data_IF_980801573553
#
_entry.id   IF_980801573553
#
_cell.length_a   1.000
_cell.length_b   1.000
_cell.length_c   1.000
_cell.angle_alpha   90.00
_cell.angle_beta   90.00
_cell.angle_gamma   90.00
#
_symmetry.space_group_name_H-M   'P 1'
#
loop_
_entity.id
_entity.type
_entity.pdbx_description
1 polymer ?
#
# COMPACT_ATOMS: atom_id res chain seq x y z
N UNK A 1 -2.22 -6.21 -25.80
CA UNK A 1 -2.34 -6.99 -24.66
C UNK A 1 -1.91 -8.45 -24.22
N UNK A 2 -1.03 -8.30 -23.29
CA UNK A 2 0.41 -9.62 -23.11
C UNK A 2 -0.49 -10.72 -22.71
N UNK A 3 -1.20 -10.76 -21.73
CA UNK A 3 -2.33 -11.61 -21.21
C UNK A 3 -2.96 -12.48 -22.25
N UNK A 4 -3.83 -11.22 -23.34
CA UNK A 4 -4.37 -11.95 -24.26
C UNK A 4 -3.73 -13.13 -25.19
N UNK A 5 -2.51 -12.32 -25.44
CA UNK A 5 -1.56 -13.27 -26.54
C UNK A 5 -1.20 -14.42 -25.81
N UNK A 6 -0.38 -14.62 -24.42
CA UNK A 6 -0.09 -15.60 -23.60
C UNK A 6 -1.65 -16.82 -23.93
N UNK A 7 -2.63 -16.09 -23.78
CA UNK A 7 -4.07 -16.98 -24.08
C UNK A 7 -4.20 -17.78 -25.09
N UNK A 8 -4.00 -17.02 -27.03
CA UNK A 8 -4.01 -17.41 -28.00
C UNK A 8 -3.01 -18.21 -28.47
N UNK A 9 -2.01 -18.26 -27.48
CA UNK A 9 -0.74 -19.16 -27.76
C UNK A 9 -1.03 -20.62 -26.54
N UNK A 10 -2.18 -20.59 -26.02
CA UNK A 10 -1.99 -21.92 -24.61
C UNK A 10 -1.17 -22.07 -24.13
N UNK A 11 -0.33 -20.64 -23.76
CA UNK A 11 0.86 -20.55 -23.02
C UNK A 11 0.69 -20.06 -21.80
N UNK A 12 0.31 -20.22 -20.22
CA UNK A 12 0.23 -19.98 -18.68
C UNK A 12 1.41 -19.88 -18.14
N UNK A 13 2.11 -18.80 -17.78
CA UNK A 13 3.38 -18.59 -17.17
C UNK A 13 2.78 -18.19 -16.14
N UNK A 14 3.75 -18.24 -14.53
CA UNK A 14 3.21 -17.33 -13.53
C UNK A 14 3.78 -16.21 -13.72
N UNK A 15 2.91 -14.93 -13.66
CA UNK A 15 2.61 -13.51 -13.51
C UNK A 15 3.63 -12.94 -12.04
N UNK A 16 4.86 -12.70 -12.59
CA UNK A 16 5.59 -12.21 -10.96
C UNK A 16 5.42 -10.84 -11.23
N UNK A 17 4.37 -10.37 -10.07
CA UNK A 17 4.60 -9.01 -9.72
C UNK A 17 5.72 -8.47 -8.93
N UNK A 18 6.55 -7.19 -9.40
CA UNK A 18 7.75 -7.21 -9.03
C UNK A 18 7.44 -5.18 -8.26
N UNK A 19 6.49 -5.24 -7.87
CA UNK A 19 6.22 -3.90 -7.16
C UNK A 19 6.08 -2.89 -7.84
N UNK A 20 5.83 -2.79 -9.01
CA UNK A 20 5.63 -1.82 -10.45
C UNK A 20 4.22 -1.38 -10.14
N UNK A 21 4.21 0.11 -9.63
CA UNK A 21 3.03 0.47 -9.38
C UNK A 21 1.86 0.74 -10.01
N UNK A 22 0.74 0.14 -9.70
CA UNK A 22 -0.48 0.01 -9.75
C UNK A 22 -0.64 -1.75 -10.23
N UNK A 23 -0.20 -2.54 -10.66
CA UNK A 23 -0.27 -3.60 -11.17
C UNK A 23 -0.62 -4.55 -10.01
N UNK A 24 -0.08 -4.64 -8.93
CA UNK A 24 -0.40 -4.87 -7.70
C UNK A 24 -1.79 -4.75 -6.94
N UNK A 25 -3.00 -3.90 -7.56
CA UNK A 25 -3.88 -3.44 -7.71
C UNK A 25 -5.15 -3.80 -8.16
N UNK A 26 -6.43 -4.18 -7.43
CA UNK A 26 -7.47 -5.33 -8.17
C UNK A 26 -8.01 -4.64 -9.01
N UNK A 27 -8.10 -3.15 -8.99
CA UNK A 27 -8.62 -2.01 -10.05
C UNK A 27 -8.40 -1.87 -11.36
N UNK A 28 -6.61 -2.58 -11.26
CA UNK A 28 -5.96 -3.01 -12.94
C UNK A 28 -6.12 -4.76 -13.30
N UNK A 29 -5.62 -5.47 -12.14
CA UNK A 29 -6.00 -6.75 -12.06
C UNK A 29 -7.02 -7.31 -12.59
N UNK A 30 -8.33 -6.31 -12.46
CA UNK A 30 -9.86 -6.67 -13.28
C UNK A 30 -9.74 -7.00 -14.59
N UNK A 31 -8.71 -5.85 -15.37
CA UNK A 31 -8.77 -5.55 -16.64
C UNK A 31 -7.74 -6.52 -17.80
N UNK A 32 -7.26 -7.30 -17.27
CA UNK A 32 -6.45 -8.51 -17.72
C UNK A 32 -7.34 -9.49 -18.10
N UNK A 33 -6.94 -10.03 -18.68
CA UNK A 33 -7.14 -12.10 -19.36
C UNK A 33 -7.17 -12.41 -18.14
N UNK A 34 -8.08 -12.81 -17.08
CA UNK A 34 -8.35 -13.84 -16.16
C UNK A 34 -8.12 -14.96 -16.10
N UNK A 35 -7.33 -15.55 -17.40
CA UNK A 35 -7.52 -17.12 -17.09
C UNK A 35 -5.90 -17.17 -17.41
N UNK A 36 -5.04 -15.53 -17.50
CA UNK A 36 -3.73 -15.54 -17.53
C UNK A 36 -3.53 -15.28 -15.94
N UNK A 37 -4.25 -14.38 -15.46
CA UNK A 37 -3.90 -13.17 -14.18
C UNK A 37 -4.32 -14.16 -12.96
N UNK A 38 -5.17 -15.49 -13.31
CA UNK A 38 -5.23 -16.19 -11.79
C UNK A 38 -3.91 -16.92 -11.71
N UNK A 39 -2.84 -17.06 -12.35
CA UNK A 39 -1.49 -17.49 -11.69
C UNK A 39 0.02 -16.14 -11.56
N UNK A 40 -1.07 -14.70 -11.60
CA UNK A 40 -0.24 -13.45 -10.64
C UNK A 40 0.01 -13.36 -9.19
N UNK A 41 1.18 -13.58 -9.03
CA UNK A 41 1.49 -13.23 -7.40
C UNK A 41 3.15 -12.70 -7.63
N UNK A 42 2.77 -11.73 -5.97
CA UNK A 42 4.75 -11.46 -5.85
C UNK A 42 4.56 -10.18 -4.79
N UNK A 43 5.56 -9.00 -5.13
CA UNK A 43 5.49 -8.66 -4.29
C UNK A 43 4.95 -7.36 -4.39
N UNK A 44 3.94 -6.83 -3.07
CA UNK A 44 2.98 -5.16 -3.15
C UNK A 44 3.98 -4.41 -2.40
N UNK A 45 3.66 -3.07 -3.29
CA UNK A 45 3.65 -1.88 -2.14
C UNK A 45 3.18 -1.27 -1.30
N UNK A 46 1.75 -1.91 -1.94
CA UNK A 46 0.82 -1.53 -1.25
C UNK A 46 0.37 -2.09 0.11
N UNK A 47 -0.60 -1.67 0.82
CA UNK A 47 -0.84 -2.24 2.43
C UNK A 47 -2.48 -2.89 2.18
N UNK A 48 -2.74 -3.63 3.02
CA UNK A 48 -3.69 -4.21 3.27
C UNK A 48 -4.86 -2.71 3.51
N UNK A 49 -6.02 -2.94 2.46
CA UNK A 49 -6.84 -2.01 2.44
C UNK A 49 -7.68 -1.85 3.88
N UNK A 50 -7.81 -0.86 4.19
CA UNK A 50 -9.07 -0.44 5.65
C UNK A 50 -10.09 0.08 4.79
N UNK A 51 -11.24 0.29 5.51
CA UNK A 51 -12.89 0.70 4.83
C UNK A 51 -12.13 2.04 5.53
N UNK A 52 -12.53 3.00 4.25
CA UNK A 52 -12.09 4.39 3.75
C UNK A 52 -12.68 5.18 4.79
N UNK A 53 -13.72 4.69 5.79
CA UNK A 53 -13.85 5.45 6.84
C UNK A 53 -13.54 5.16 8.33
N UNK A 54 -12.43 4.03 8.32
CA UNK A 54 -11.77 3.73 9.17
C UNK A 54 -10.47 4.51 9.53
N UNK A 55 -9.85 5.47 8.43
CA UNK A 55 -8.90 5.83 8.33
C UNK A 55 -8.47 6.61 6.78
N UNK A 56 -7.63 6.99 6.89
CA UNK A 56 -7.01 7.87 5.75
C UNK A 56 -7.79 8.98 5.31
N UNK A 57 -7.89 9.87 4.04
CA UNK A 57 -7.96 11.12 3.20
C UNK A 57 -9.43 11.34 3.74
N UNK A 58 -10.29 10.03 3.23
CA UNK A 58 -11.66 10.33 3.30
C UNK A 58 -12.06 10.35 4.74
N UNK A 59 -11.60 9.75 5.98
CA UNK A 59 -11.91 9.81 7.06
C UNK A 59 -11.48 11.45 7.51
N UNK A 60 -10.67 11.65 7.61
CA UNK A 60 -10.27 12.85 7.71
C UNK A 60 -10.69 14.00 6.75
N UNK A 61 -11.32 14.07 6.12
CA UNK A 61 -12.01 14.78 5.36
C UNK A 61 -13.35 14.74 6.23
N UNK A 62 -14.17 13.79 5.97
CA UNK A 62 -15.64 13.46 7.16
C UNK A 62 -15.38 13.77 7.96
N UNK A 63 -14.70 13.77 8.85
CA UNK A 63 -14.10 14.07 10.16
C UNK A 63 -13.77 16.02 10.43
N UNK A 64 -13.10 16.26 9.43
CA UNK A 64 -13.17 17.69 9.55
C UNK A 64 -14.44 18.61 8.50
N UNK A 65 -14.98 18.28 7.77
CA UNK A 65 -16.44 18.59 7.39
C UNK A 65 -17.72 17.90 7.58
N UNK A 66 -17.72 17.26 8.47
CA UNK A 66 -18.93 16.71 9.22
C UNK A 66 -19.96 15.69 7.75
N UNK A 67 -18.95 15.74 6.59
CA UNK A 67 -20.09 15.05 5.53
C UNK A 67 -18.85 14.77 4.38
N UNK A 68 -19.41 13.47 3.55
CA UNK A 68 -18.43 12.87 2.88
C UNK A 68 -17.99 13.70 1.86
N UNK A 69 -16.78 13.50 1.14
CA UNK A 69 -15.94 13.82 0.15
C UNK A 69 -16.72 14.29 -0.88
N UNK A 70 -16.59 15.05 -1.98
CA UNK A 70 -17.11 14.97 -3.45
C UNK A 70 -16.98 14.34 -4.53
N UNK A 71 -15.30 14.18 -3.82
CA UNK A 71 -14.35 13.02 -4.98
C UNK A 71 -14.26 11.64 -4.38
N UNK A 72 -14.82 10.92 -3.94
CA UNK A 72 -15.04 9.99 -3.03
C UNK A 72 -13.32 8.87 -3.42
N UNK A 73 -14.20 8.51 -4.75
CA UNK A 73 -12.90 7.77 -5.21
C UNK A 73 -11.47 8.36 -6.08
N UNK A 74 -11.17 9.34 -5.72
CA UNK A 74 -9.79 10.12 -6.02
C UNK A 74 -9.01 10.84 -4.94
N UNK A 75 -9.70 10.15 -4.03
CA UNK A 75 -8.72 10.88 -2.59
C UNK A 75 -7.62 9.94 -2.36
N UNK A 76 -7.52 8.62 -2.45
CA UNK A 76 -6.61 7.81 -2.41
C UNK A 76 -5.01 8.33 -3.36
N UNK A 77 -5.56 9.36 -4.42
CA UNK A 77 -4.49 9.65 -5.09
C UNK A 77 -3.85 11.21 -4.50
N UNK A 78 -4.05 11.63 -3.13
CA UNK A 78 -3.57 12.33 -2.46
C UNK A 78 -2.07 11.91 -1.83
N UNK A 79 -0.82 11.92 -2.03
CA UNK A 79 0.01 11.11 -1.93
C UNK A 79 0.54 11.87 -0.83
N UNK A 80 1.19 11.41 0.25
CA UNK A 80 1.46 12.27 1.59
C UNK A 80 1.93 13.64 2.27
N UNK A 81 0.46 13.77 2.28
CA UNK A 81 -0.09 15.14 2.53
C UNK A 81 -0.11 15.29 4.02
N UNK A 82 -0.18 14.32 5.05
CA UNK A 82 0.26 14.24 6.76
C UNK A 82 1.81 14.00 6.62
N UNK A 83 2.58 13.10 5.82
CA UNK A 83 3.96 13.35 5.85
C UNK A 83 4.87 14.85 5.53
N UNK A 84 4.25 15.13 4.59
CA UNK A 84 4.34 17.18 4.35
C UNK A 84 4.27 17.75 5.14
N UNK A 85 3.27 17.80 6.27
CA UNK A 85 2.71 18.33 7.57
C UNK A 85 3.67 17.81 8.65
N UNK A 86 3.81 16.88 8.84
CA UNK A 86 4.86 16.81 9.67
C UNK A 86 6.25 16.96 9.62
N UNK A 87 6.90 16.86 8.26
CA UNK A 87 8.28 17.36 8.18
C UNK A 87 8.14 19.10 8.49
N UNK A 88 7.35 19.68 8.05
CA UNK A 88 6.96 21.23 7.92
C UNK A 88 7.28 21.45 9.05
N UNK A 89 6.27 20.99 10.42
CA UNK A 89 6.42 21.20 11.56
C UNK A 89 7.85 20.91 12.49
N UNK A 90 8.58 19.80 11.43
CA UNK A 90 9.57 19.11 12.09
C UNK A 90 10.68 20.33 12.47
N UNK A 91 10.61 21.21 11.24
CA UNK A 91 11.65 22.09 10.66
C UNK A 91 11.60 23.43 11.10
N UNK A 92 10.12 23.69 11.29
CA UNK A 92 9.53 24.70 11.93
C UNK A 92 9.93 26.21 11.51
N UNK A 93 10.18 27.38 12.27
CA UNK A 93 10.02 28.53 11.55
C UNK A 93 11.53 29.19 10.09
N UNK A 94 12.36 28.27 9.90
CA UNK A 94 13.36 28.17 9.65
C UNK A 94 13.27 27.24 8.24
N UNK A 95 11.95 28.15 7.82
CA UNK A 95 11.03 27.02 6.10
C UNK A 95 12.01 27.74 5.50
N UNK A 96 13.33 26.54 4.72
CA UNK A 96 13.37 26.57 3.50
C UNK A 96 13.54 25.21 2.78
N UNK A 97 13.30 25.38 1.53
CA UNK A 97 13.69 24.19 0.62
C UNK A 97 14.86 23.11 1.10
N UNK A 98 16.00 23.75 1.17
CA UNK A 98 17.08 22.76 2.16
C UNK A 98 16.82 22.54 3.45
N UNK A 99 16.04 23.31 4.16
CA UNK A 99 15.88 22.62 5.63
C UNK A 99 15.03 21.97 5.71
N UNK A 100 13.64 21.55 4.90
CA UNK A 100 12.80 20.86 4.25
C UNK A 100 13.62 19.59 3.84
N UNK A 101 14.68 19.46 2.78
CA UNK A 101 15.21 18.45 2.07
C UNK A 101 16.07 17.26 3.40
N UNK A 102 16.99 18.53 3.82
CA UNK A 102 17.72 17.64 5.39
C UNK A 102 16.56 17.24 5.96
N UNK A 103 15.48 17.79 6.42
CA UNK A 103 14.41 17.09 7.43
C UNK A 103 14.33 15.70 6.80
N UNK A 104 13.31 15.72 5.60
CA UNK A 104 13.49 14.18 5.13
C UNK A 104 14.03 13.25 5.02
N UNK A 105 15.59 13.65 4.42
CA UNK A 105 16.64 12.55 4.46
C UNK A 105 17.26 12.44 5.54
N UNK A 106 16.81 12.97 7.12
CA UNK A 106 17.40 12.83 8.54
C UNK A 106 16.26 11.93 8.96
N UNK A 107 14.88 12.01 8.86
CA UNK A 107 14.08 11.86 9.33
C UNK A 107 13.99 10.31 9.40
N UNK A 108 13.66 9.60 10.83
CA UNK A 108 13.53 8.10 11.31
C UNK A 108 12.28 7.59 9.93
N UNK A 109 12.24 6.54 9.87
CA UNK A 109 10.98 5.90 9.23
C UNK A 109 10.24 6.14 9.69
N UNK A 110 8.94 6.09 9.17
CA UNK A 110 7.50 6.25 9.91
C UNK A 110 7.01 4.37 10.08
N UNK A 111 6.36 4.52 11.18
CA UNK A 111 6.07 3.22 11.69
C UNK A 111 6.37 2.11 11.49
N UNK A 112 7.50 1.29 11.42
CA UNK A 112 7.85 0.09 10.96
C UNK A 112 6.59 -1.12 11.94
N UNK A 113 6.53 -2.17 11.04
CA UNK A 113 5.79 -3.45 11.10
C UNK A 113 4.26 -2.94 11.04
N UNK A 114 3.90 -1.79 10.42
CA UNK A 114 2.26 -1.76 10.13
C UNK A 114 1.44 -2.67 9.02
N UNK A 115 0.52 -3.16 9.01
CA UNK A 115 0.00 -4.23 7.73
C UNK A 115 -1.29 -3.49 7.43
N UNK A 116 -1.35 -2.29 7.34
CA UNK A 116 -2.14 -1.45 6.95
C UNK A 116 -2.35 0.04 6.44
N UNK A 117 0.12 0.36 6.61
CA UNK A 117 0.68 1.26 6.42
C UNK A 117 2.03 0.97 5.92
N UNK A 118 2.66 1.31 5.04
CA UNK A 118 3.96 1.22 4.54
C UNK A 118 4.93 1.69 5.30
N UNK A 119 6.03 1.19 6.00
CA UNK A 119 7.30 1.97 6.37
C UNK A 119 7.80 2.53 5.29
N UNK A 120 7.84 3.83 5.51
CA UNK A 120 8.62 5.28 4.74
C UNK A 120 9.49 5.76 5.21
N UNK A 121 10.45 5.70 4.70
CA UNK A 121 12.06 6.59 5.02
C UNK A 121 12.30 7.19 3.81
N UNK A 122 13.65 8.10 3.88
CA UNK A 122 14.50 8.65 3.03
C UNK A 122 16.26 8.99 3.15
N UNK A 123 16.80 8.96 2.34
CA UNK A 123 18.19 9.21 3.12
C UNK A 123 19.00 8.36 3.30
N UNK A 124 20.39 8.24 3.88
CA UNK A 124 21.46 7.75 3.85
C UNK A 124 21.45 6.58 5.40
N UNK A 125 20.15 7.19 6.53
CA UNK A 125 20.55 6.90 7.63
C UNK A 125 19.80 5.44 7.95
N UNK A 126 18.77 5.03 7.22
CA UNK A 126 18.06 4.41 7.55
C UNK A 126 18.38 2.61 7.94
N UNK A 127 19.79 2.22 7.69
CA UNK A 127 20.55 1.15 7.40
C UNK A 127 19.30 0.38 6.58
N UNK A 128 18.75 0.65 5.67
CA UNK A 128 17.71 -0.68 5.18
C UNK A 128 18.74 -1.06 3.44
N UNK A 129 19.48 -0.17 3.02
CA UNK A 129 20.00 0.16 1.49
C UNK A 129 21.38 -0.19 1.61
N UNK A 130 22.10 -0.57 0.79
CA UNK A 130 23.44 -1.10 0.46
C UNK A 130 24.42 0.42 -0.11
N UNK A 131 25.28 0.84 0.10
CA UNK A 131 26.06 2.16 0.44
C UNK A 131 25.80 2.68 -0.98
N UNK A 132 25.88 1.20 -2.52
CA UNK A 132 26.03 1.83 -3.94
C UNK A 132 24.12 2.73 -4.13
N UNK A 133 23.56 2.46 -4.15
CA UNK A 133 21.54 3.13 -3.91
C UNK A 133 21.87 4.16 -2.81
N UNK A 134 22.43 4.51 -2.24
CA UNK A 134 22.19 5.68 -1.81
C UNK A 134 22.51 7.32 -2.38
N UNK A 135 21.75 8.34 -1.71
CA UNK A 135 20.69 8.20 -0.33
C UNK A 135 19.33 7.43 -1.29
N UNK A 136 18.91 7.16 -0.05
CA UNK A 136 17.68 6.63 -0.73
C UNK A 136 16.57 7.05 -1.12
N UNK A 137 15.92 7.70 -2.25
CA UNK A 137 15.19 8.35 -2.58
C UNK A 137 13.98 7.86 -3.31
N UNK A 138 13.50 6.38 -2.65
CA UNK A 138 12.24 5.60 -3.36
C UNK A 138 11.07 5.53 -1.99
N UNK A 139 11.17 5.68 -1.03
CA UNK A 139 10.49 6.10 0.25
C UNK A 139 9.64 4.70 0.89
N UNK A 140 9.04 3.83 -0.23
CA UNK A 140 8.47 2.60 0.35
C UNK A 140 9.73 1.76 1.25
N UNK A 141 9.88 1.72 2.23
CA UNK A 141 10.49 0.42 2.44
C UNK A 141 10.66 -1.05 2.62
N UNK A 142 9.14 -1.01 2.81
CA UNK A 142 8.92 -2.74 3.49
C UNK A 142 7.64 -3.00 2.16
N UNK A 143 7.33 -4.30 1.91
CA UNK A 143 6.84 -5.05 1.22
C UNK A 143 5.71 -5.83 1.66
N UNK A 144 4.64 -6.28 0.98
CA UNK A 144 3.91 -7.65 1.25
C UNK A 144 3.73 -9.00 -0.15
N UNK A 145 3.68 -9.99 0.70
CA UNK A 145 3.75 -11.17 -0.39
C UNK A 145 1.79 -10.89 -0.84
N UNK A 146 1.47 -10.77 -2.26
CA UNK A 146 -0.11 -10.76 -2.57
C UNK A 146 0.07 -11.80 -3.51
N UNK A 147 -1.46 -12.25 -4.14
CA UNK A 147 -1.73 -13.37 -5.05
C UNK A 147 -3.00 -13.06 -5.37
N UNK A 148 -2.98 -13.17 -6.99
CA UNK A 148 -4.60 -12.82 -7.14
C UNK A 148 -5.66 -13.97 -7.31
N UNK A 149 -7.10 -13.56 -6.76
CA UNK A 149 -7.93 -14.22 -6.23
C UNK A 149 -9.22 -14.07 -7.40
N UNK A 150 -9.28 -14.37 -8.54
CA UNK A 150 -10.47 -14.33 -9.77
C UNK A 150 -11.33 -15.06 -8.98
N UNK A 151 -11.83 -15.27 -8.23
CA UNK A 151 -12.89 -16.23 -7.36
C UNK A 151 -13.54 -14.84 -6.36
N UNK A 152 -13.29 -14.34 -5.59
CA UNK A 152 -13.62 -14.17 -4.85
C UNK A 152 -13.61 -12.52 -5.01
N UNK A 153 -15.13 -12.44 -4.94
CA UNK A 153 -15.78 -11.03 -4.98
C UNK A 153 -15.54 -9.97 -3.60
N UNK A 154 -15.60 -8.80 -4.04
CA UNK A 154 -14.45 -7.72 -3.04
C UNK A 154 -14.62 -6.38 -3.92
N UNK A 155 -14.36 -5.62 -2.52
CA UNK A 155 -14.30 -4.21 -3.22
C UNK A 155 -12.85 -3.83 -3.92
N UNK A 156 -12.98 -3.04 -5.21
CA UNK A 156 -11.49 -2.80 -5.40
C UNK A 156 -10.60 -1.47 -4.90
N UNK A 157 -9.59 -0.70 -5.59
CA UNK A 157 -9.26 0.31 -4.71
C UNK A 157 -10.31 1.79 -4.95
N UNK A 158 -11.47 1.77 -6.03
CA UNK A 158 -12.24 2.30 -6.27
C UNK A 158 -13.52 2.37 -5.88
N UNK A 159 -13.39 1.27 -4.48
CA UNK A 159 -14.82 1.01 -3.81
C UNK A 159 -15.83 0.04 -4.98
N UNK A 160 -15.36 -0.29 -6.12
CA UNK A 160 -16.78 -0.85 -7.00
C UNK A 160 -16.25 -2.52 -6.41
N UNK A 161 -17.34 -3.22 -5.96
CA UNK A 161 -17.56 -4.37 -6.00
C UNK A 161 -17.18 -5.08 -7.27
N UNK A 162 -16.75 -6.37 -7.29
CA UNK A 162 -16.91 -7.46 -8.40
C UNK A 162 -15.90 -8.16 -7.95
N UNK A 163 -16.18 -9.39 -8.67
CA UNK A 163 -15.10 -10.46 -9.50
C UNK A 163 -13.38 -10.36 -9.09
N UNK A 164 -12.55 -10.90 -8.36
CA UNK A 164 -11.24 -10.64 -8.79
C UNK A 164 -10.84 -9.66 -7.55
N UNK A 165 -10.51 -10.37 -6.65
CA UNK A 165 -8.86 -8.92 -5.45
C UNK A 165 -7.82 -10.07 -5.47
N UNK A 166 -7.02 -8.86 -4.97
CA UNK A 166 -5.54 -9.55 -4.26
C UNK A 166 -6.12 -9.99 -2.87
N UNK A 167 -4.96 -11.46 -2.63
CA UNK A 167 -5.19 -11.40 -1.19
C UNK A 167 -3.89 -11.24 -0.84
N UNK A 168 -3.79 -10.51 0.20
CA UNK A 168 -2.18 -10.97 1.20
C UNK A 168 -2.32 -11.49 1.76
N UNK A 169 -1.28 -12.33 1.71
CA UNK A 169 -0.83 -13.33 2.48
C UNK A 169 -0.28 -13.18 3.97
N UNK A 170 -0.09 -14.13 5.15
CA UNK A 170 0.20 -13.93 6.08
C UNK A 170 -0.64 -12.38 7.29
N UNK A 171 -2.11 -12.20 6.73
CA UNK A 171 -2.41 -10.79 7.38
C UNK A 171 -1.96 -9.80 6.73
N UNK A 172 -1.51 -9.79 5.44
CA UNK A 172 -0.52 -8.67 4.81
C UNK A 172 0.70 -8.12 5.97
N UNK A 173 1.15 -9.42 6.46
CA UNK A 173 2.26 -8.89 6.94
C UNK A 173 3.60 -8.38 6.13
N UNK A 174 4.58 -7.38 6.21
CA UNK A 174 5.03 -6.55 5.80
C UNK A 174 6.77 -6.73 6.12
N UNK A 175 7.54 -7.22 5.48
CA UNK A 175 8.86 -7.56 5.14
C UNK A 175 9.99 -6.28 4.76
N UNK A 176 10.97 -5.74 5.18
CA UNK A 176 12.02 -5.39 4.81
C UNK A 176 13.14 -6.03 4.42
N UNK A 177 13.66 -5.40 3.63
CA UNK A 177 14.79 -6.38 3.19
C UNK A 177 15.97 -7.30 3.69
N UNK A 178 16.34 -8.27 3.35
CA UNK A 178 16.53 -9.32 4.39
C UNK A 178 15.08 -10.05 5.74
N UNK A 179 14.33 -9.58 5.62
CA UNK A 179 13.36 -9.87 6.74
C UNK A 179 12.30 -11.11 5.94
N UNK A 180 11.98 -11.33 4.57
CA UNK A 180 11.69 -12.73 3.88
C UNK A 180 11.36 -13.72 3.99
N UNK A 181 10.88 -14.44 4.88
CA UNK A 181 11.06 -15.98 5.27
C UNK A 181 11.63 -17.16 4.47
N UNK A 182 12.48 -18.05 4.81
CA UNK A 182 12.84 -18.74 4.52
C UNK A 182 12.35 -19.96 3.91
N UNK A 183 10.96 -19.77 4.17
CA UNK A 183 9.87 -21.12 4.30
C UNK A 183 9.01 -20.94 2.35
N UNK A 184 8.22 -21.99 1.78
CA UNK A 184 7.71 -21.82 0.88
C UNK A 184 6.74 -20.85 0.99
N UNK A 185 6.58 -19.90 -0.11
CA UNK A 185 5.38 -18.99 -0.08
C UNK A 185 4.17 -19.79 0.02
N UNK A 186 2.91 -18.94 0.47
CA UNK A 186 1.91 -19.13 0.85
C UNK A 186 0.96 -18.37 -0.03
N UNK A 187 1.30 -18.50 -1.19
CA UNK A 187 0.93 -18.03 -2.76
C UNK A 187 -0.27 -18.54 -3.00
N UNK A 188 -1.45 -18.56 -3.42
CA UNK A 188 -2.74 -19.63 -3.53
C UNK A 188 -3.57 -19.74 -2.58
N UNK A 189 -2.84 -19.96 -1.31
CA UNK A 189 -3.22 -20.50 0.15
C UNK A 189 -4.56 -19.64 0.63
N UNK A 190 -5.40 -19.75 0.60
CA UNK A 190 -6.57 -18.29 1.52
C UNK A 190 -6.50 -19.03 3.64
N UNK A 191 -5.68 -19.61 3.30
CA UNK A 191 -5.43 -19.86 5.17
C UNK A 191 -4.64 -18.67 5.47
N UNK A 192 -5.71 -17.59 6.34
CA UNK A 192 -4.85 -16.57 6.91
C UNK A 192 -4.46 -15.37 5.74
N UNK A 193 -4.72 -15.81 4.53
CA UNK A 193 -4.57 -14.86 3.72
C UNK A 193 -6.07 -13.36 3.86
N UNK A 194 -5.96 -12.56 3.15
CA UNK A 194 -6.73 -11.17 3.59
C UNK A 194 -6.94 -10.55 2.26
N UNK A 195 -8.52 -9.92 2.05
CA UNK A 195 -8.35 -8.64 1.18
C UNK A 195 -8.50 -7.56 1.71
N UNK A 196 -8.83 -7.40 2.80
CA UNK A 196 -9.45 -5.96 3.62
C UNK A 196 -9.88 -6.10 4.87
N UNK A 197 -9.22 -5.01 5.46
CA UNK A 197 -9.53 -4.58 7.44
C UNK A 197 -10.44 -4.26 6.89
N UNK A 198 -11.81 -4.15 7.17
CA UNK A 198 -13.09 -3.14 7.97
C UNK A 198 -12.95 -2.38 9.14
N UNK A 199 -11.82 -3.04 9.89
CA UNK A 199 -11.38 -2.25 11.11
C UNK A 199 -9.89 -2.13 11.27
N UNK A 200 -9.37 -1.05 11.47
CA UNK A 200 -7.95 -1.48 11.38
C UNK A 200 -7.57 -1.91 12.75
N UNK A 201 -6.26 -2.87 12.74
CA UNK A 201 -5.36 -3.42 13.67
C UNK A 201 -5.42 -2.69 15.28
N UNK A 202 -5.72 -2.52 16.08
CA UNK A 202 -5.72 -1.77 17.42
C UNK A 202 -4.30 -1.02 17.50
N UNK A 203 -3.13 -1.57 17.50
CA UNK A 203 -2.01 -0.64 17.62
C UNK A 203 -2.21 0.46 15.57
N UNK A 204 -2.46 0.19 14.65
CA UNK A 204 -2.34 0.85 13.74
C UNK A 204 -4.08 2.52 13.67
N UNK A 205 -4.84 2.55 14.99
CA UNK A 205 -6.03 2.61 14.87
C UNK A 205 -5.67 4.40 15.23
N UNK A 206 -5.81 5.07 14.44
CA UNK A 206 -5.70 6.66 14.74
C UNK A 206 -6.72 7.03 15.90
N UNK A 207 -5.77 7.59 16.70
CA UNK A 207 -6.25 8.38 18.02
C UNK A 207 -7.73 9.21 17.79
N UNK A 208 -8.89 8.88 18.77
CA UNK A 208 -10.21 9.99 18.72
C UNK A 208 -9.43 11.00 19.08
N UNK A 209 -10.39 12.18 18.29
CA UNK A 209 -10.16 13.71 18.70
C UNK A 209 -11.56 13.89 18.32
N UNK A 210 -12.32 15.02 18.87
CA UNK A 210 -13.31 15.23 18.82
C UNK A 210 -13.69 16.57 17.23
N UNK A 211 -14.69 16.25 16.50
CA UNK A 211 -14.72 16.55 15.04
C UNK A 211 -14.71 18.38 15.26
N UNK A 212 -14.14 18.47 14.00
CA UNK A 212 -14.60 20.41 14.57
C UNK A 212 -15.75 20.63 13.58
N UNK A 213 -16.44 19.92 12.92
CA UNK A 213 -17.95 20.30 12.43
C UNK A 213 -18.91 20.18 13.53
N UNK A 214 -18.72 19.79 14.53
CA UNK A 214 -19.44 19.12 15.87
C UNK A 214 -20.28 18.46 16.15
#
# INVERSE_FOLDING_TARGET
>A
EFTLAATDQEYFPEWILSGTALVDTSTFARTYDQAQWANAFGMSNTAVPIAREAGGFYFLYEWFHGEAPPAPNRIAAQWQASLTFALLQGVGPDLTHENYADAMLASAPTGRGGITTPSISWGSDNELWPEDVLPDLNGIDDVSEVWWDPDTVGLDELEREGAGVYQYVDGGTRYLPGQWPDTDSKVFDPDGAIDRYFTPPESERTPDYPSPAG
#
